data_IF_826429097449
#
_entry.id   IF_826429097449
#
_cell.length_a   1.000
_cell.length_b   1.000
_cell.length_c   1.000
_cell.angle_alpha   90.00
_cell.angle_beta   90.00
_cell.angle_gamma   90.00
#
_symmetry.space_group_name_H-M   'P 1'
#
loop_
_entity.id
_entity.type
_entity.pdbx_description
1 polymer ?
#
# COMPACT_ATOMS: atom_id res chain seq x y z
N UNK A 1 -1.37 -17.77 -9.96
CA UNK A 1 -1.32 -17.17 -10.99
C UNK A 1 -2.10 -15.84 -10.85
N UNK A 2 -1.31 -14.46 -11.35
CA UNK A 2 -1.94 -13.41 -10.75
C UNK A 2 -2.84 -13.43 -12.58
N UNK A 3 -4.23 -13.02 -12.61
CA UNK A 3 -4.91 -12.35 -13.80
C UNK A 3 -4.94 -11.06 -13.92
N UNK A 4 -4.63 -10.40 -15.06
CA UNK A 4 -4.97 -8.69 -15.25
C UNK A 4 -5.83 -8.66 -16.48
N UNK A 5 -6.93 -7.91 -16.15
CA UNK A 5 -7.74 -7.38 -17.45
C UNK A 5 -7.57 -5.77 -17.02
N UNK A 6 -7.98 -4.96 -18.74
CA UNK A 6 -7.66 -3.81 -18.77
C UNK A 6 -8.95 -3.48 -19.28
N UNK A 7 -10.15 -2.16 -18.51
CA UNK A 7 -10.44 -1.76 -18.77
C UNK A 7 -10.67 -0.15 -19.74
N UNK A 8 -10.73 -0.68 -21.29
CA UNK A 8 -10.80 0.36 -22.65
C UNK A 8 -11.40 1.90 -22.10
N UNK A 9 -12.79 1.31 -21.92
CA UNK A 9 -13.17 2.71 -22.06
C UNK A 9 -14.09 2.65 -20.40
N UNK A 10 -14.03 3.44 -19.90
CA UNK A 10 -14.91 3.70 -18.30
C UNK A 10 -15.39 5.34 -18.07
N UNK A 11 -16.47 4.96 -17.57
CA UNK A 11 -16.92 5.96 -17.05
C UNK A 11 -16.07 6.67 -15.96
N UNK A 12 -16.46 8.35 -15.96
CA UNK A 12 -15.64 8.94 -15.17
C UNK A 12 -15.65 8.07 -13.44
N UNK A 13 -14.71 8.25 -12.79
CA UNK A 13 -14.29 7.77 -11.41
C UNK A 13 -14.35 8.45 -10.10
N UNK A 14 -14.63 9.89 -10.50
CA UNK A 14 -14.85 10.84 -9.39
C UNK A 14 -13.41 10.80 -8.57
N UNK A 15 -12.03 11.10 -9.00
CA UNK A 15 -11.04 11.14 -8.24
C UNK A 15 -10.51 12.64 -7.82
N UNK A 16 -10.52 12.76 -6.23
CA UNK A 16 -10.01 13.46 -5.66
C UNK A 16 -8.15 13.77 -6.06
N UNK A 17 -7.40 14.79 -5.81
CA UNK A 17 -6.38 15.35 -6.83
C UNK A 17 -6.08 16.50 -5.22
N UNK A 18 -5.94 15.92 -4.10
CA UNK A 18 -5.32 16.94 -3.04
C UNK A 18 -4.10 16.24 -2.44
N UNK A 19 -3.18 16.11 -2.82
CA UNK A 19 -1.98 15.97 -2.18
C UNK A 19 -1.89 14.21 -2.48
N UNK A 20 -3.02 13.90 -2.18
CA UNK A 20 -3.03 12.27 -2.40
C UNK A 20 -4.17 11.99 -3.47
N UNK A 21 -3.89 11.02 -4.24
CA UNK A 21 -4.91 10.26 -5.19
C UNK A 21 -5.86 9.31 -5.04
N UNK A 22 -7.05 9.89 -4.99
CA UNK A 22 -7.95 9.25 -4.24
C UNK A 22 -9.40 8.88 -4.75
N UNK A 23 -9.40 7.66 -5.26
CA UNK A 23 -11.00 7.33 -6.42
C UNK A 23 -11.85 7.13 -5.74
N UNK A 24 -13.47 7.15 -5.92
CA UNK A 24 -14.46 6.63 -5.83
C UNK A 24 -14.50 5.30 -6.03
N UNK A 25 -14.30 4.33 -4.81
CA UNK A 25 -14.45 2.93 -4.44
C UNK A 25 -15.21 2.34 -5.19
N UNK A 26 -17.01 2.75 -5.07
CA UNK A 26 -18.08 2.09 -5.67
C UNK A 26 -17.92 2.41 -7.67
N UNK A 27 -17.59 3.89 -7.87
CA UNK A 27 -17.52 4.28 -9.16
C UNK A 27 -16.72 2.80 -10.06
N UNK A 28 -15.07 3.14 -9.20
CA UNK A 28 -14.14 2.36 -9.84
C UNK A 28 -14.03 0.75 -9.59
N UNK A 29 -15.13 0.01 -8.60
CA UNK A 29 -15.59 -1.40 -8.15
C UNK A 29 -16.59 -1.51 -9.47
N UNK A 30 -17.27 -0.58 -9.95
CA UNK A 30 -18.25 -0.63 -10.89
C UNK A 30 -17.83 -0.99 -12.10
N UNK A 31 -17.04 -0.14 -12.56
CA UNK A 31 -16.09 -0.13 -13.92
C UNK A 31 -15.53 -1.48 -13.98
N UNK A 32 -14.78 -1.59 -12.73
CA UNK A 32 -13.77 -2.63 -12.39
C UNK A 32 -14.89 -3.88 -12.86
N UNK A 33 -16.19 -4.37 -12.66
CA UNK A 33 -16.74 -5.73 -12.57
C UNK A 33 -17.40 -6.06 -14.18
N UNK A 34 -16.99 -4.89 -15.19
CA UNK A 34 -16.71 -5.30 -16.55
C UNK A 34 -16.68 -6.55 -16.88
N UNK A 35 -14.93 -7.33 -16.04
CA UNK A 35 -14.61 -8.48 -16.02
C UNK A 35 -14.03 -8.62 -14.10
N UNK A 36 -14.06 -10.19 -14.36
CA UNK A 36 -13.76 -10.92 -13.37
C UNK A 36 -12.16 -10.24 -12.61
N UNK A 37 -12.28 -9.60 -11.12
CA UNK A 37 -11.78 -9.15 -10.82
C UNK A 37 -11.53 -8.94 -9.16
N UNK A 38 -10.63 -9.16 -8.46
CA UNK A 38 -10.57 -9.08 -6.60
C UNK A 38 -9.69 -8.02 -6.53
N UNK A 39 -8.60 -7.33 -6.99
CA UNK A 39 -8.01 -6.53 -7.11
C UNK A 39 -8.66 -5.15 -8.49
N UNK A 40 -8.53 -3.38 -7.42
CA UNK A 40 -9.00 -3.13 -8.69
C UNK A 40 -7.75 -1.96 -8.58
N UNK A 41 -7.04 -1.64 -9.78
CA UNK A 41 -6.09 -0.49 -10.30
C UNK A 41 -6.83 0.48 -11.20
N UNK A 42 -6.53 1.52 -10.45
CA UNK A 42 -7.01 2.95 -10.96
C UNK A 42 -5.54 3.59 -11.72
N UNK A 43 -5.52 3.85 -12.80
CA UNK A 43 -4.26 4.82 -13.31
C UNK A 43 -4.82 5.71 -13.58
N UNK A 44 -4.52 7.22 -13.04
CA UNK A 44 -4.56 8.35 -13.51
C UNK A 44 -3.37 8.73 -13.99
N UNK A 45 -3.13 9.14 -15.66
CA UNK A 45 -2.07 9.68 -16.29
C UNK A 45 -1.86 10.63 -15.89
N UNK A 46 -0.73 11.47 -15.46
CA UNK A 46 -0.18 12.30 -15.76
C UNK A 46 0.92 13.14 -15.95
N UNK A 47 1.78 14.42 -16.46
CA UNK A 47 3.15 14.39 -16.35
C UNK A 47 4.11 14.32 -15.25
N UNK A 48 5.11 13.89 -15.97
CA UNK A 48 6.29 14.51 -15.06
C UNK A 48 6.46 15.62 -14.60
N UNK A 49 6.01 16.76 -15.22
CA UNK A 49 6.54 18.26 -15.16
C UNK A 49 4.90 19.01 -14.28
N UNK A 50 4.19 18.27 -14.24
CA UNK A 50 3.06 18.40 -13.50
C UNK A 50 2.91 17.94 -12.05
N UNK A 51 3.07 16.88 -12.03
CA UNK A 51 3.68 15.98 -10.89
C UNK A 51 4.91 16.80 -9.44
N UNK A 52 5.70 17.80 -10.26
CA UNK A 52 6.94 18.42 -10.23
C UNK A 52 6.34 19.54 -9.23
N UNK A 53 5.14 20.29 -10.01
CA UNK A 53 4.79 21.67 -9.84
C UNK A 53 3.93 21.10 -8.77
N UNK A 54 3.32 20.04 -8.51
CA UNK A 54 1.99 20.28 -7.39
C UNK A 54 1.96 18.17 -7.45
N UNK A 55 2.76 17.88 -6.55
CA UNK A 55 3.13 16.74 -6.11
C UNK A 55 1.40 16.07 -5.77
N UNK A 56 1.17 14.78 -6.27
CA UNK A 56 0.10 13.98 -5.66
C UNK A 56 0.40 12.94 -5.70
N UNK A 57 0.37 12.24 -4.70
CA UNK A 57 0.87 10.35 -3.96
C UNK A 57 -0.24 9.67 -4.50
N UNK A 58 0.34 8.53 -4.97
CA UNK A 58 -0.52 7.44 -5.28
C UNK A 58 -1.45 7.22 -3.76
N UNK A 59 -2.52 6.32 -3.54
CA UNK A 59 -3.07 5.62 -2.53
C UNK A 59 -3.85 4.09 -2.43
N UNK A 60 -3.91 3.92 -1.55
CA UNK A 60 -4.45 2.44 -1.69
C UNK A 60 -5.79 2.41 -0.91
N UNK A 61 -6.75 1.82 -0.69
CA UNK A 61 -7.74 1.45 0.22
C UNK A 61 -8.91 0.22 -0.19
N UNK A 62 -8.75 -0.72 0.96
CA UNK A 62 -8.89 -2.00 1.03
C UNK A 62 -8.46 -2.61 -0.45
N UNK A 63 -9.67 -3.29 -1.25
CA UNK A 63 -8.58 -3.71 -2.61
C UNK A 63 -8.77 -2.76 -3.83
N UNK A 64 -8.75 -1.39 -3.38
CA UNK A 64 -8.33 -0.45 -4.52
C UNK A 64 -7.35 0.30 -4.24
N UNK A 65 -6.73 0.60 -5.54
CA UNK A 65 -5.01 1.19 -5.65
C UNK A 65 -5.61 2.11 -6.86
N UNK A 66 -5.15 3.21 -6.16
CA UNK A 66 -5.45 4.70 -7.02
C UNK A 66 -3.79 5.20 -7.24
N UNK A 67 -3.09 4.60 -8.96
CA UNK A 67 -2.06 5.48 -8.88
C UNK A 67 -2.04 6.40 -9.82
N UNK A 68 -0.71 7.52 -9.66
CA UNK A 68 -0.44 8.24 -10.25
C UNK A 68 0.65 7.50 -11.62
N UNK A 69 0.42 7.83 -12.74
CA UNK A 69 1.45 6.93 -13.79
C UNK A 69 2.66 7.74 -14.04
N UNK A 70 2.83 9.04 -12.94
CA UNK A 70 3.83 9.53 -12.93
C UNK A 70 5.03 8.88 -11.91
N UNK A 71 4.77 8.49 -11.08
CA UNK A 71 5.24 8.42 -10.02
C UNK A 71 6.30 6.75 -9.92
N UNK A 72 7.86 6.53 -9.34
CA UNK A 72 8.29 5.39 -9.85
C UNK A 72 7.20 3.93 -9.94
N UNK A 73 7.84 2.84 -9.99
CA UNK A 73 7.39 1.61 -10.50
C UNK A 73 7.25 0.83 -8.90
N UNK A 74 8.03 1.48 -8.41
CA UNK A 74 8.23 0.74 -6.52
C UNK A 74 6.73 1.12 -6.17
N UNK A 75 6.48 2.44 -6.25
CA UNK A 75 5.30 2.76 -5.85
C UNK A 75 4.29 2.17 -5.98
N UNK A 76 3.86 1.67 -7.17
CA UNK A 76 2.57 0.25 -7.39
C UNK A 76 2.84 -0.87 -6.65
N UNK A 77 4.30 -1.02 -6.18
CA UNK A 77 4.60 -2.46 -5.41
C UNK A 77 4.50 -1.79 -3.63
N UNK A 78 4.48 -0.88 -3.65
CA UNK A 78 4.23 -0.05 -2.50
C UNK A 78 2.66 -0.13 -1.85
N UNK A 79 1.81 0.17 -2.84
CA UNK A 79 0.47 -0.04 -2.50
C UNK A 79 -0.20 -1.09 -2.74
N UNK A 80 0.12 -1.43 -3.65
CA UNK A 80 -0.06 -3.25 -3.84
C UNK A 80 -0.14 -3.79 -2.47
N UNK A 81 0.93 -3.54 -1.68
CA UNK A 81 1.14 -4.16 -0.42
C UNK A 81 0.25 -3.58 0.46
N UNK A 82 -0.32 -2.37 0.77
CA UNK A 82 -1.25 -2.02 1.31
C UNK A 82 -2.62 -3.12 0.98
N UNK A 83 -2.77 -2.87 -0.59
CA UNK A 83 -4.37 -3.70 -0.67
C UNK A 83 -3.81 -5.14 -0.61
N UNK A 84 -3.03 -5.63 -0.72
CA UNK A 84 -2.99 -7.63 -0.95
C UNK A 84 -2.90 -7.85 0.28
N UNK A 85 -1.84 -7.34 1.20
CA UNK A 85 -1.37 -7.86 2.69
C UNK A 85 -1.86 -7.07 3.93
N UNK A 86 -2.62 -5.76 3.40
CA UNK A 86 -2.64 -5.19 4.72
C UNK A 86 -1.87 -4.51 5.23
N UNK A 87 -0.74 -4.53 4.58
CA UNK A 87 0.66 -4.15 5.60
C UNK A 87 0.63 -2.51 5.76
N UNK A 88 1.10 -1.77 6.59
CA UNK A 88 0.71 -0.28 6.85
C UNK A 88 2.35 0.21 6.62
N UNK A 89 2.23 1.60 6.72
CA UNK A 89 3.05 2.23 6.16
C UNK A 89 4.21 2.37 7.43
N UNK A 90 5.41 2.32 6.89
CA UNK A 90 6.53 2.01 7.76
C UNK A 90 7.60 3.16 8.12
N UNK A 91 6.80 4.26 7.22
CA UNK A 91 7.52 5.60 7.47
C UNK A 91 6.75 6.36 8.69
N UNK A 92 7.31 7.34 9.08
CA UNK A 92 6.55 7.93 10.34
C UNK A 92 6.01 9.64 9.54
N UNK A 93 4.88 9.60 9.88
CA UNK A 93 4.15 11.09 9.52
C UNK A 93 2.95 11.35 10.37
N UNK A 94 3.77 11.74 11.88
CA UNK A 94 2.83 12.18 12.99
C UNK A 94 1.70 12.99 12.52
N UNK A 95 1.81 14.11 11.74
CA UNK A 95 0.66 15.21 11.79
C UNK A 95 -0.60 14.24 11.10
N UNK A 96 -0.24 13.66 9.46
CA UNK A 96 -0.95 12.74 8.69
C UNK A 96 -1.89 11.69 9.63
N UNK A 97 -0.93 10.37 10.34
CA UNK A 97 -1.52 9.82 10.57
C UNK A 97 -2.59 9.68 12.04
N UNK A 98 -1.84 10.80 12.72
CA UNK A 98 -2.79 11.08 14.17
C UNK A 98 -3.73 12.02 13.70
N UNK A 99 -4.22 12.54 12.49
CA UNK A 99 -5.19 13.32 12.13
C UNK A 99 -6.36 12.31 11.55
N UNK A 100 -5.84 11.30 11.17
CA UNK A 100 -6.40 10.04 10.36
C UNK A 100 -7.57 9.43 11.55
N UNK A 101 -6.25 9.39 12.80
CA UNK A 101 -7.16 8.40 13.84
C UNK A 101 -6.67 7.43 13.63
N UNK A 102 -5.90 6.65 12.61
CA UNK A 102 -5.54 5.39 12.51
C UNK A 102 -4.39 4.77 13.44
N UNK A 103 -5.23 3.63 14.00
CA UNK A 103 -4.49 2.37 14.53
C UNK A 103 -3.54 1.66 13.87
N UNK A 104 -1.88 1.76 14.36
CA UNK A 104 -1.08 1.55 13.78
C UNK A 104 -1.17 -0.29 13.80
N UNK A 105 -1.93 -0.30 15.14
CA UNK A 105 -1.95 -1.98 15.68
C UNK A 105 -2.60 -2.60 14.75
N UNK A 106 -3.73 -1.82 13.92
CA UNK A 106 -4.50 -2.68 12.51
C UNK A 106 -3.75 -3.26 11.84
N UNK A 107 -2.31 -3.08 11.21
CA UNK A 107 -1.40 -3.73 10.15
C UNK A 107 -0.69 -4.46 10.90
N UNK A 108 -0.13 -5.63 10.33
CA UNK A 108 0.76 -6.80 10.82
C UNK A 108 1.85 -6.34 11.17
N UNK A 109 2.30 -5.62 10.25
CA UNK A 109 3.86 -5.05 10.37
C UNK A 109 4.12 -3.91 10.95
N UNK A 110 3.13 -3.61 12.11
CA UNK A 110 3.88 -2.53 12.89
C UNK A 110 3.20 -3.00 14.41
N UNK A 111 4.08 -2.56 15.56
CA UNK A 111 3.99 -2.97 17.03
C UNK A 111 4.45 -2.33 17.57
N UNK A 112 4.15 -2.22 18.90
CA UNK A 112 4.97 -2.24 20.01
C UNK A 112 6.65 -2.41 20.44
N UNK A 113 6.95 -1.68 20.66
CA UNK A 113 7.98 -2.37 21.34
C UNK A 113 8.00 -3.37 22.43
N UNK A 114 8.66 -4.75 22.71
CA UNK A 114 9.56 -4.82 22.67
C UNK A 114 9.24 -5.52 21.22
N UNK A 115 7.87 -5.94 20.59
CA UNK A 115 8.15 -6.51 19.06
C UNK A 115 7.64 -7.52 19.30
N UNK A 116 6.25 -8.10 19.76
CA UNK A 116 6.35 -9.36 20.09
C UNK A 116 5.54 -10.30 18.60
N UNK A 117 5.20 -9.54 17.92
CA UNK A 117 4.41 -9.82 16.51
C UNK A 117 5.22 -10.57 15.45
N UNK A 118 6.57 -10.66 15.79
CA UNK A 118 7.69 -11.27 14.87
C UNK A 118 8.89 -11.54 15.61
N UNK A 119 8.86 -11.48 17.19
CA UNK A 119 9.56 -12.05 18.16
C UNK A 119 10.42 -13.54 17.40
N UNK A 120 11.55 -13.38 17.58
CA UNK A 120 12.40 -14.91 17.23
C UNK A 120 12.52 -14.47 15.90
N UNK A 121 11.93 -14.00 14.59
CA UNK A 121 11.47 -14.28 13.49
C UNK A 121 13.73 -13.47 13.09
N UNK A 122 13.67 -14.67 11.76
CA UNK A 122 15.04 -14.07 11.48
C UNK A 122 15.15 -12.95 10.40
N UNK A 123 16.09 -12.13 10.20
CA UNK A 123 16.08 -11.44 9.47
C UNK A 123 15.20 -10.02 9.87
N UNK A 124 14.65 -10.21 11.14
CA UNK A 124 13.86 -8.75 11.49
C UNK A 124 14.35 -8.75 13.14
N UNK A 125 13.48 -7.07 13.58
CA UNK A 125 14.39 -6.57 14.41
C UNK A 125 13.27 -5.52 14.96
N UNK A 126 13.69 -4.78 16.00
CA UNK A 126 12.32 -3.56 16.56
C UNK A 126 12.78 -2.40 16.56
N UNK A 127 12.87 -2.29 15.26
CA UNK A 127 13.09 -0.81 14.45
C UNK A 127 11.94 0.81 15.01
N UNK A 128 12.21 1.47 15.35
CA UNK A 128 11.33 2.75 15.61
C UNK A 128 10.94 3.26 14.58
N UNK A 129 9.76 3.56 14.54
CA UNK A 129 8.70 3.86 13.48
C UNK A 129 7.76 3.14 12.93
N UNK A 130 6.55 3.57 12.69
CA UNK A 130 5.92 2.97 12.04
C UNK A 130 3.70 3.75 11.91
N UNK A 131 4.10 4.67 11.18
CA UNK A 131 2.94 5.49 10.79
C UNK A 131 2.90 6.65 11.76
N UNK A 132 3.58 6.23 13.11
CA UNK A 132 3.50 6.99 14.28
C UNK A 132 4.84 6.50 15.08
N UNK A 133 5.87 7.61 15.74
CA UNK A 133 6.95 7.55 16.16
C UNK A 133 6.91 6.46 17.28
N UNK A 134 5.74 5.96 17.80
CA UNK A 134 5.40 5.67 19.19
C UNK A 134 5.78 3.83 18.79
N UNK A 135 5.53 3.50 17.66
CA UNK A 135 5.49 2.08 17.31
C UNK A 135 6.34 1.23 16.31
N UNK A 136 6.82 0.65 15.99
CA UNK A 136 8.09 -0.02 15.58
C UNK A 136 7.78 -0.47 14.27
N UNK A 137 8.85 -1.17 13.38
CA UNK A 137 8.57 -2.10 12.16
C UNK A 137 9.41 -3.25 12.72
N UNK A 138 9.76 -4.12 11.46
CA UNK A 138 10.38 -5.33 11.11
C UNK A 138 11.86 -5.20 10.82
N UNK A 139 11.64 -4.52 9.90
CA UNK A 139 13.23 -4.23 9.57
C UNK A 139 13.72 -2.86 9.27
N UNK A 140 14.70 -2.75 9.11
CA UNK A 140 15.62 -1.03 8.49
C UNK A 140 15.24 -0.65 7.86
N UNK A 141 14.83 -1.24 7.18
CA UNK A 141 14.58 -0.26 5.38
C UNK A 141 13.96 -1.57 4.70
N UNK A 142 12.24 -1.05 4.18
CA UNK A 142 11.66 -2.17 2.95
C UNK A 142 10.54 -1.06 2.12
N UNK A 143 10.14 -1.29 1.36
CA UNK A 143 9.20 -0.84 -0.01
C UNK A 143 7.92 -0.21 0.90
N UNK A 144 7.83 -0.58 2.19
CA UNK A 144 6.73 -0.04 3.14
C UNK A 144 7.24 1.20 3.99
N UNK A 145 8.29 1.07 3.53
CA UNK A 145 9.19 2.68 4.48
C UNK A 145 10.07 3.73 3.17
N UNK A 146 10.40 2.78 2.45
CA UNK A 146 10.96 3.71 1.34
C UNK A 146 10.91 3.27 -0.04
N UNK A 147 9.67 3.47 -0.38
CA UNK A 147 8.77 3.19 -1.84
C UNK A 147 9.42 4.05 -2.75
N UNK A 148 10.55 5.32 -2.43
CA UNK A 148 11.08 5.59 -3.84
C UNK A 148 12.40 4.85 -3.80
N UNK A 149 13.00 3.98 -3.33
CA UNK A 149 14.63 4.12 -2.73
C UNK A 149 14.44 2.27 -3.35
N UNK A 150 13.41 1.38 -2.68
CA UNK A 150 13.68 -0.45 -3.13
C UNK A 150 12.50 -0.44 -3.22
N UNK A 151 12.32 -1.89 -3.51
CA UNK A 151 11.16 -2.36 -3.85
C UNK A 151 10.96 -4.15 -3.26
N UNK A 152 11.72 -4.07 -2.07
CA UNK A 152 12.18 -5.37 -1.43
C UNK A 152 11.07 -5.15 -0.04
N UNK A 153 10.64 -6.10 0.48
CA UNK A 153 9.42 -5.90 1.47
C UNK A 153 9.99 -6.17 2.96
N UNK A 154 11.37 -6.69 2.69
CA UNK A 154 11.92 -7.25 4.41
C UNK A 154 11.11 -8.45 4.44
N UNK A 155 11.95 -9.45 5.27
CA UNK A 155 11.65 -10.93 5.77
C UNK A 155 10.25 -10.82 5.91
N UNK A 156 9.78 -9.90 7.44
CA UNK A 156 8.67 -10.28 7.83
C UNK A 156 7.10 -9.77 6.98
N UNK A 157 7.07 -8.58 6.26
CA UNK A 157 6.20 -8.27 5.14
C UNK A 157 6.03 -9.42 3.82
N UNK A 158 7.40 -10.02 3.16
CA UNK A 158 7.85 -10.95 2.29
C UNK A 158 6.81 -12.55 2.73
N UNK A 159 7.08 -12.43 4.34
CA UNK A 159 6.34 -13.83 4.98
C UNK A 159 4.79 -13.18 5.01
N UNK A 160 4.00 -12.53 5.16
CA UNK A 160 3.01 -11.83 5.45
C UNK A 160 2.51 -12.09 4.11
N UNK A 161 2.89 -11.48 3.07
CA UNK A 161 2.71 -11.81 1.82
C UNK A 161 2.39 -13.07 1.00
N UNK A 162 3.23 -13.63 1.50
CA UNK A 162 3.43 -14.91 1.17
C UNK A 162 2.27 -15.43 1.87
N UNK A 163 2.07 -15.87 3.20
CA UNK A 163 0.67 -16.70 3.69
C UNK A 163 -0.64 -15.84 2.89
N UNK A 164 -0.39 -14.27 3.22
CA UNK A 164 -1.85 -14.13 2.34
C UNK A 164 -1.92 -14.77 0.81
N UNK A 165 -0.92 -15.13 -0.24
CA UNK A 165 -0.84 -15.70 -1.62
C UNK A 165 -1.32 -17.09 -1.11
N UNK A 166 -0.73 -17.99 -0.12
CA UNK A 166 -1.33 -19.18 0.18
C UNK A 166 -2.90 -19.05 0.46
N UNK A 167 -3.34 -18.28 1.14
CA UNK A 167 -4.84 -18.29 1.77
C UNK A 167 -5.50 -17.74 0.39
N UNK A 168 -5.05 -17.33 -0.46
CA UNK A 168 -5.46 -16.85 -1.39
C UNK A 168 -5.83 -18.25 -2.80
N UNK A 169 -4.75 -19.16 -2.42
CA UNK A 169 -4.66 -20.38 -3.82
C UNK A 169 -5.54 -21.73 -3.12
N UNK A 170 -5.83 -21.22 -1.95
CA UNK A 170 -6.71 -22.63 -0.97
C UNK A 170 -5.81 -23.56 -0.66
N UNK A 171 -4.54 -22.97 -0.41
CA UNK A 171 -3.79 -23.98 0.76
C UNK A 171 -4.33 -23.82 2.02
N UNK A 172 -4.83 -24.60 2.89
CA UNK A 172 -5.31 -24.06 4.61
C UNK A 172 -4.50 -24.88 5.14
#
# INVERSE_FOLDING_TARGET
MFNFYRVFTQAPLDCMQQGILACDPYAAKREAAKCPSDYVIVMHSRSKTQNLASPIRSSSRGTLVSLNAADDKAIFIHEFGHAFGELGDEYVDERYYSAARIDPLDYPNCDRAPCARWSGMNATGCYSGCMLGAYSRPTADSVMRSPYRTTDFGAFNEQELMQHLARYGGER
#
